data_IF_952992583871
#
_entry.id   IF_952992583871
#
_cell.length_a   1.000
_cell.length_b   1.000
_cell.length_c   1.000
_cell.angle_alpha   90.00
_cell.angle_beta   90.00
_cell.angle_gamma   90.00
#
_symmetry.space_group_name_H-M   'P 1'
#
loop_
_entity.id
_entity.type
_entity.pdbx_description
1 polymer ?
#
# COMPACT_ATOMS: atom_id res chain seq x y z
N UNK A 1 8.88 6.29 14.09
CA UNK A 1 9.44 6.30 13.11
C UNK A 1 8.33 5.43 11.98
N UNK A 2 7.67 5.59 11.29
CA UNK A 2 6.94 5.11 10.44
C UNK A 2 7.40 3.45 9.28
N UNK A 3 7.34 2.28 9.80
CA UNK A 3 8.21 1.10 9.37
C UNK A 3 7.02 0.43 9.23
N UNK A 4 7.35 -0.27 7.79
CA UNK A 4 6.38 -1.35 7.38
C UNK A 4 5.89 -1.92 8.40
N UNK A 5 6.00 -2.26 9.05
CA UNK A 5 5.57 -2.80 10.61
C UNK A 5 4.31 -2.02 11.22
N UNK A 6 5.06 -1.06 11.58
CA UNK A 6 3.28 -0.06 11.80
C UNK A 6 2.62 -0.37 10.91
N UNK A 7 2.69 -0.01 9.93
CA UNK A 7 1.41 -0.32 8.40
C UNK A 7 0.67 -1.94 8.92
N UNK A 8 1.73 -2.69 8.93
CA UNK A 8 0.94 -4.05 9.48
C UNK A 8 0.40 -4.28 10.20
N UNK A 9 0.63 -3.73 11.86
CA UNK A 9 -0.35 -3.76 13.27
C UNK A 9 -1.14 -2.89 12.91
N UNK A 10 -1.17 -1.88 11.83
CA UNK A 10 -2.49 -1.22 11.54
C UNK A 10 -3.93 -1.81 11.18
N UNK A 11 -3.07 -2.33 9.77
CA UNK A 11 -3.87 -3.38 9.27
C UNK A 11 -4.52 -4.26 9.67
N UNK A 12 -3.52 -4.52 11.16
CA UNK A 12 -4.06 -5.76 11.23
C UNK A 12 -3.74 -7.44 10.48
N UNK A 13 -2.81 -7.13 9.68
CA UNK A 13 -1.96 -8.39 8.63
C UNK A 13 -0.49 -8.66 9.14
N UNK A 14 -0.09 -9.96 8.66
CA UNK A 14 1.13 -10.05 8.83
C UNK A 14 2.15 -9.50 7.75
N UNK A 15 3.52 -9.10 8.43
CA UNK A 15 4.17 -7.66 8.31
C UNK A 15 4.43 -8.13 6.52
N UNK A 16 4.84 -9.19 6.61
CA UNK A 16 5.26 -10.23 4.77
C UNK A 16 4.23 -9.73 4.34
N UNK A 17 2.66 -10.15 4.62
CA UNK A 17 1.40 -9.87 3.93
C UNK A 17 1.74 -8.38 2.95
N UNK A 18 1.45 -7.52 4.29
CA UNK A 18 1.54 -6.03 3.88
C UNK A 18 2.48 -5.60 3.12
N UNK A 19 4.01 -5.99 3.33
CA UNK A 19 5.07 -6.11 2.34
C UNK A 19 4.88 -6.41 0.78
N UNK A 20 3.93 -7.50 0.38
CA UNK A 20 3.50 -7.79 -0.69
C UNK A 20 2.74 -7.40 -1.20
N UNK A 21 1.83 -7.04 -0.67
CA UNK A 21 0.57 -6.17 -1.20
C UNK A 21 1.37 -4.83 -1.79
N UNK A 22 1.95 -3.97 -0.53
CA UNK A 22 2.55 -2.60 -1.12
C UNK A 22 3.54 -2.63 -2.36
N UNK A 23 4.37 -3.74 -2.34
CA UNK A 23 5.37 -4.12 -3.45
C UNK A 23 4.44 -4.18 -4.89
N UNK A 24 2.96 -4.71 -4.69
CA UNK A 24 2.57 -5.59 -6.49
C UNK A 24 1.79 -4.06 -6.24
N UNK A 25 0.88 -3.14 -5.56
CA UNK A 25 0.51 -2.17 -5.88
C UNK A 25 1.80 -0.65 -6.34
N UNK A 26 3.22 -1.02 -6.10
CA UNK A 26 3.79 -0.67 -6.91
C UNK A 26 4.68 -0.35 -8.19
N UNK A 27 4.11 -1.95 -7.98
CA UNK A 27 4.69 -2.36 -9.70
C UNK A 27 3.26 -2.07 -10.33
N UNK A 28 1.74 -2.07 -9.59
CA UNK A 28 1.11 -1.71 -10.60
C UNK A 28 1.12 -0.45 -10.69
N UNK A 29 1.67 0.55 -10.16
CA UNK A 29 1.49 2.00 -10.93
C UNK A 29 0.79 2.64 -10.29
N UNK A 30 0.22 2.02 -9.10
CA UNK A 30 -0.51 2.71 -8.20
C UNK A 30 -0.31 3.66 -7.11
N UNK A 31 0.95 3.25 -6.37
CA UNK A 31 1.23 3.77 -5.49
C UNK A 31 3.15 3.90 -6.27
N UNK A 32 4.14 4.72 -5.53
CA UNK A 32 5.35 4.67 -5.62
C UNK A 32 5.70 5.27 -4.22
N UNK A 33 6.75 3.73 -4.10
CA UNK A 33 7.67 3.55 -2.59
C UNK A 33 8.64 4.26 -2.97
N UNK A 34 8.87 5.57 -1.96
CA UNK A 34 10.40 6.31 -2.12
C UNK A 34 10.65 6.22 -0.70
N UNK A 35 11.72 5.31 -0.36
CA UNK A 35 12.46 5.00 0.79
C UNK A 35 10.84 4.26 1.98
N UNK A 36 10.58 5.39 3.12
CA UNK A 36 9.84 5.28 3.84
C UNK A 36 8.17 5.79 3.66
N UNK A 37 8.20 7.29 2.08
CA UNK A 37 7.26 7.69 1.55
C UNK A 37 6.44 6.41 0.94
N UNK A 38 5.35 6.83 0.90
CA UNK A 38 4.42 6.21 0.34
C UNK A 38 3.96 7.30 -0.50
N UNK A 39 3.82 7.34 -2.21
CA UNK A 39 3.13 8.25 -3.08
C UNK A 39 1.97 7.57 -3.75
N UNK A 40 1.12 8.53 -3.78
CA UNK A 40 -0.33 8.02 -4.68
C UNK A 40 0.08 8.76 -6.00
N UNK A 41 0.72 7.60 -6.91
CA UNK A 41 0.65 7.82 -8.53
C UNK A 41 -0.76 7.97 -9.36
N UNK A 42 -1.09 6.82 -8.71
CA UNK A 42 -2.86 6.92 -9.38
C UNK A 42 -4.20 6.55 -8.70
N UNK A 43 -5.03 7.44 -8.29
CA UNK A 43 -5.92 7.54 -7.07
C UNK A 43 -7.12 7.09 -7.56
N UNK A 44 -7.31 6.67 -8.88
CA UNK A 44 -8.49 6.20 -10.05
C UNK A 44 -8.47 5.06 -9.68
N UNK A 45 -7.24 4.28 -9.61
CA UNK A 45 -6.66 3.00 -9.92
C UNK A 45 -6.54 2.19 -8.41
N UNK A 46 -6.27 2.72 -7.39
CA UNK A 46 -6.75 3.22 -5.65
C UNK A 46 -7.54 3.00 -5.48
N UNK A 47 -8.42 3.81 -5.68
CA UNK A 47 -10.12 3.26 -5.60
C UNK A 47 -10.59 2.20 -5.79
N UNK A 48 -10.27 1.95 -7.00
CA UNK A 48 -10.83 0.76 -7.72
C UNK A 48 -10.11 -0.87 -6.73
N UNK A 49 -8.95 -0.73 -6.85
CA UNK A 49 -8.21 -2.01 -6.37
C UNK A 49 -8.86 -2.09 -4.57
N UNK A 50 -8.92 -0.79 -4.06
CA UNK A 50 -9.69 -1.11 -2.40
C UNK A 50 -10.80 -1.25 -2.56
N UNK A 51 -11.73 -2.20 -3.57
CA UNK A 51 -12.76 -2.37 -3.90
C UNK A 51 -14.20 -1.35 -3.02
N UNK A 52 -13.72 0.30 -2.93
CA UNK A 52 -14.34 1.08 -2.72
C UNK A 52 -15.92 1.81 -3.75
N UNK A 53 -16.59 0.53 -3.37
CA UNK A 53 -17.20 1.10 -4.63
C UNK A 53 -18.94 1.61 -3.34
N UNK A 54 -19.33 2.33 -3.30
CA UNK A 54 -20.47 2.83 -2.41
C UNK A 54 -21.72 2.47 -3.01
#
# INVERSE_FOLDING_TARGET
MFSREDIANIVGTATETAIRLLSEMNKDKIILLNGKKIVITDLAKLIKTANLSD
#
